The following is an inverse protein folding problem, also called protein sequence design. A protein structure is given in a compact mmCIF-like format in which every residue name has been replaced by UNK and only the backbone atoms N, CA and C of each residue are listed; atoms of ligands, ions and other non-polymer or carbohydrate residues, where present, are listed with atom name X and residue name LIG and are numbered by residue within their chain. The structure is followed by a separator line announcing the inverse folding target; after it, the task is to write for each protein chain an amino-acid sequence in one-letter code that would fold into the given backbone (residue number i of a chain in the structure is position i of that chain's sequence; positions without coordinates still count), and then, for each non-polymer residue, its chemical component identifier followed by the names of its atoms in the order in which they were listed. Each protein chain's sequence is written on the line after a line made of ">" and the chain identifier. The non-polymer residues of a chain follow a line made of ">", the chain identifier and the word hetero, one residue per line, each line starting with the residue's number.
data_IF_606144531165
#
_entry.id   IF_606144531165
#
_cell.length_a   1.000
_cell.length_b   1.000
_cell.length_c   1.000
_cell.angle_alpha   90.00
_cell.angle_beta   90.00
_cell.angle_gamma   90.00
#
_symmetry.space_group_name_H-M   'P 1'
#
loop_
_entity.id
_entity.type
_entity.pdbx_description
1 polymer ?
#
# COMPACT_ATOMS: atom_id res chain seq x y z
N UNK A 1 21.88 9.50 -20.14
CA UNK A 1 20.22 10.46 -20.46
C UNK A 1 19.59 9.46 -21.37
N UNK A 2 20.03 8.42 -22.05
CA UNK A 2 19.15 7.65 -23.17
C UNK A 2 18.31 6.60 -22.07
N UNK A 3 19.26 5.85 -21.16
CA UNK A 3 18.90 4.59 -20.29
C UNK A 3 17.48 5.24 -19.63
N UNK A 4 17.54 6.33 -19.12
CA UNK A 4 16.60 7.04 -17.85
C UNK A 4 14.95 7.43 -18.76
N UNK A 5 15.11 7.31 -19.27
CA UNK A 5 14.04 7.45 -20.63
C UNK A 5 13.09 6.62 -20.92
N UNK A 6 14.11 5.50 -21.46
CA UNK A 6 13.71 4.13 -21.30
C UNK A 6 12.96 3.07 -20.54
N UNK A 7 13.40 3.56 -19.45
CA UNK A 7 12.98 2.96 -17.86
C UNK A 7 11.70 3.65 -17.44
N UNK A 8 11.55 5.13 -17.94
CA UNK A 8 10.26 5.94 -17.46
C UNK A 8 9.18 5.70 -18.40
N UNK A 9 9.55 5.87 -19.63
CA UNK A 9 8.62 5.16 -20.96
C UNK A 9 7.97 3.95 -20.66
N UNK A 10 9.26 2.45 -20.25
CA UNK A 10 8.51 1.02 -19.20
C UNK A 10 7.45 1.19 -18.48
N UNK A 11 7.67 1.90 -17.00
CA UNK A 11 7.35 2.31 -15.88
C UNK A 11 5.63 3.09 -16.41
N UNK A 12 5.69 4.19 -17.43
CA UNK A 12 4.68 4.68 -18.00
C UNK A 12 3.87 3.58 -18.38
N UNK A 13 4.35 2.99 -19.66
CA UNK A 13 3.84 1.85 -20.40
C UNK A 13 2.85 0.66 -19.34
N UNK A 14 3.77 0.09 -18.51
CA UNK A 14 3.04 -0.71 -17.71
C UNK A 14 2.08 -0.39 -16.19
N UNK A 15 2.00 1.29 -16.19
CA UNK A 15 0.64 1.50 -15.94
C UNK A 15 -0.02 1.84 -16.51
N UNK A 16 -0.06 2.20 -18.14
CA UNK A 16 -0.88 2.90 -18.95
C UNK A 16 -2.02 1.66 -19.35
N UNK A 17 -1.37 0.42 -19.74
CA UNK A 17 -1.96 -0.87 -20.30
C UNK A 17 -2.27 -2.37 -19.52
N UNK A 18 -2.24 -1.87 -17.45
CA UNK A 18 -2.65 -2.14 -16.64
C UNK A 18 -4.21 -2.41 -16.79
N UNK A 19 -4.37 -3.86 -16.35
CA UNK A 19 -5.76 -4.35 -15.80
C UNK A 19 -6.12 -3.50 -14.39
N UNK A 20 -7.23 -3.20 -14.28
CA UNK A 20 -7.46 -2.52 -12.64
C UNK A 20 -7.39 -3.31 -11.46
N UNK A 21 -7.44 -4.72 -11.50
CA UNK A 21 -6.78 -5.44 -10.76
C UNK A 21 -5.04 -5.25 -10.61
N UNK A 22 -4.43 -5.31 -11.35
CA UNK A 22 -3.11 -5.41 -11.76
C UNK A 22 -2.76 -3.64 -11.46
N UNK A 23 -3.36 -2.97 -11.43
CA UNK A 23 -3.37 -1.42 -10.97
C UNK A 23 -3.39 -1.24 -9.34
N UNK A 24 -4.82 -2.49 -8.98
CA UNK A 24 -4.54 -2.40 -7.48
C UNK A 24 -3.67 -3.22 -6.37
N UNK A 25 -3.18 -4.57 -7.55
CA UNK A 25 -1.78 -5.13 -7.03
C UNK A 25 -0.64 -4.07 -6.85
N UNK A 26 -0.09 -3.21 -7.73
CA UNK A 26 0.60 -2.14 -7.86
C UNK A 26 0.86 -1.43 -7.01
N UNK A 27 -0.44 -0.62 -6.81
CA UNK A 27 -0.51 -0.16 -5.25
C UNK A 27 -0.16 -0.67 -3.72
N UNK A 28 -0.91 -2.07 -3.89
CA UNK A 28 -0.29 -2.76 -2.55
C UNK A 28 1.10 -3.18 -2.55
N UNK A 29 1.81 -3.42 -3.90
CA UNK A 29 3.69 -3.49 -3.22
C UNK A 29 3.77 -1.90 -3.49
N UNK A 30 3.16 -0.98 -3.52
CA UNK A 30 3.67 0.39 -3.55
C UNK A 30 3.53 0.76 -2.04
N UNK A 31 2.75 -0.03 -1.45
CA UNK A 31 2.85 0.47 0.07
C UNK A 31 3.17 -0.53 0.90
N UNK A 32 3.40 -1.60 0.74
CA UNK A 32 5.12 -2.57 1.53
C UNK A 32 5.87 -1.79 1.11
N UNK A 33 6.25 -1.39 -0.03
CA UNK A 33 7.52 -0.46 -0.45
C UNK A 33 7.67 0.42 0.26
N UNK A 34 7.14 1.74 0.63
CA UNK A 34 7.24 3.20 1.43
C UNK A 34 7.34 2.69 2.15
N UNK A 35 6.02 1.70 3.19
CA UNK A 35 6.27 1.97 4.81
C UNK A 35 7.57 1.15 5.13
N UNK A 36 8.32 0.53 4.26
CA UNK A 36 9.60 -0.28 4.89
C UNK A 36 10.26 0.93 4.56
N UNK A 37 10.38 1.94 3.57
CA UNK A 37 11.59 2.72 2.98
C UNK A 37 11.45 3.87 4.55
N UNK A 38 9.89 4.52 4.68
CA UNK A 38 9.29 5.21 5.87
C UNK A 38 10.21 4.50 6.90
N UNK A 39 10.02 3.14 7.52
CA UNK A 39 10.92 2.26 8.30
C UNK A 39 12.09 3.10 8.92
N UNK A 40 12.83 2.77 7.82
CA UNK A 40 14.51 2.99 7.35
C UNK A 40 14.59 4.65 7.44
N UNK A 41 13.85 5.26 7.17
CA UNK A 41 14.00 7.19 7.48
C UNK A 41 13.71 7.13 9.00
N UNK A 42 13.41 6.71 9.63
CA UNK A 42 12.78 7.14 10.93
C UNK A 42 14.28 6.47 11.58
N UNK A 43 14.74 5.12 10.98
CA UNK A 43 15.98 4.52 12.10
C UNK A 43 16.83 5.67 11.41
N UNK A 44 16.83 6.54 10.15
CA UNK A 44 18.37 7.32 9.72
C UNK A 44 17.92 8.63 10.41
N UNK A 45 17.06 9.04 10.94
CA UNK A 45 16.70 10.47 11.37
C UNK A 45 16.22 11.06 10.21
N UNK A 46 15.87 10.40 9.11
CA UNK A 46 15.75 11.56 7.73
C UNK A 46 13.93 11.76 7.87
N UNK A 47 13.62 12.73 8.95
CA UNK A 47 12.47 12.78 9.20
C UNK A 47 11.34 13.33 8.14
N UNK A 48 11.48 14.52 7.40
CA UNK A 48 11.02 14.45 6.06
C UNK A 48 11.04 13.65 5.05
N UNK A 49 11.71 12.45 4.51
CA UNK A 49 11.73 11.46 4.13
C UNK A 49 10.32 9.96 4.75
N UNK A 50 10.71 9.85 6.29
CA UNK A 50 10.06 9.07 6.92
C UNK A 50 8.14 9.92 6.89
N UNK A 51 8.22 11.04 6.69
CA UNK A 51 6.83 11.62 6.79
C UNK A 51 6.56 11.10 5.65
N UNK A 52 7.19 11.60 4.53
CA UNK A 52 6.28 11.37 2.78
C UNK A 52 6.30 10.37 2.86
N UNK A 53 6.57 9.19 2.98
CA UNK A 53 6.54 8.03 2.69
C UNK A 53 5.75 6.98 3.71
N UNK A 54 5.35 7.67 4.85
CA UNK A 54 4.16 7.32 5.98
C UNK A 54 3.14 8.06 5.25
N UNK A 55 2.85 9.01 4.31
CA UNK A 55 1.93 9.58 3.94
C UNK A 55 1.25 8.87 2.73
N UNK A 56 2.09 8.76 2.08
CA UNK A 56 1.88 7.74 0.31
C UNK A 56 1.35 6.54 0.92
N UNK A 57 1.80 6.10 2.13
CA UNK A 57 1.02 4.37 2.20
C UNK A 57 0.06 4.82 2.82
N UNK A 58 -0.76 5.50 3.65
CA UNK A 58 -2.12 6.41 3.90
C UNK A 58 -2.93 6.60 2.87
N UNK A 59 -2.39 7.13 2.14
CA UNK A 59 -2.84 7.46 0.48
C UNK A 59 -3.57 6.00 -0.41
N UNK A 60 -2.33 5.28 -0.44
CA UNK A 60 -3.02 3.92 -1.03
C UNK A 60 -3.92 3.62 0.03
N UNK A 61 -4.12 3.14 1.69
CA UNK A 61 -5.19 2.21 2.23
C UNK A 61 -6.38 3.21 2.19
N UNK A 62 -6.38 5.00 1.48
CA UNK A 62 -7.62 5.54 2.13
C UNK A 62 -8.31 5.31 0.22
N UNK A 63 -7.25 5.27 -0.58
CA UNK A 63 -7.77 4.65 -2.03
C UNK A 63 -8.85 3.22 -2.01
N UNK A 64 -7.70 2.40 -1.29
CA UNK A 64 -8.28 1.32 -1.04
C UNK A 64 -9.55 1.42 -0.17
N UNK A 65 -9.88 2.39 0.67
CA UNK A 65 -11.01 2.52 1.54
C UNK A 65 -12.48 3.06 0.65
N UNK A 66 -11.93 4.16 -0.29
CA UNK A 66 -12.85 4.71 -1.33
C UNK A 66 -13.28 3.78 -2.48
N UNK A 67 -12.47 3.03 -3.02
CA UNK A 67 -12.15 2.13 -3.82
C UNK A 67 -13.34 0.72 -3.59
N UNK A 68 -13.21 -0.01 -2.49
CA UNK A 68 -14.17 -1.08 -1.97
C UNK A 68 -15.59 -0.68 -2.13
N UNK A 69 -16.12 -1.78 -2.65
CA UNK A 69 -17.82 -1.66 -2.65
C UNK A 69 -18.41 -2.40 -1.84
N UNK A 70 -18.84 -1.22 -0.54
CA UNK A 70 -19.39 -2.01 0.24
C UNK A 70 -20.93 -2.34 0.21
N UNK A 71 -21.48 -2.12 -1.02
CA UNK A 71 -22.53 -2.75 -1.25
C UNK A 71 -22.52 -4.25 -1.48
N UNK A 72 -21.69 -4.27 -2.06
CA UNK A 72 -22.13 -5.82 -3.02
C UNK A 72 -20.81 -6.47 -2.04
N UNK A 73 -19.68 -6.19 -1.03
CA UNK A 73 -18.96 -6.98 0.52
C UNK A 73 -20.19 -6.95 1.66
N UNK A 74 -21.10 -6.53 1.53
CA UNK A 74 -21.70 -7.19 3.53
C UNK A 74 -20.42 -7.34 4.71
N UNK A 75 -20.52 -7.97 5.09
CA UNK A 75 -19.87 -8.13 6.37
C UNK A 75 -18.41 -8.04 6.34
N UNK A 76 -17.85 -8.88 5.13
CA UNK A 76 -16.45 -9.21 5.43
C UNK A 76 -16.08 -7.41 4.44
N UNK A 77 -16.61 -6.59 3.58
CA UNK A 77 -16.20 -5.63 3.33
C UNK A 77 -15.84 -4.63 4.66
N UNK A 78 -16.91 -4.48 5.56
CA UNK A 78 -16.79 -3.81 7.06
C UNK A 78 -15.49 -4.17 7.27
N UNK A 79 -15.33 -5.66 7.81
CA UNK A 79 -13.90 -6.12 8.55
C UNK A 79 -12.89 -5.53 8.16
N UNK A 80 -12.67 -5.43 6.79
CA UNK A 80 -11.41 -5.34 5.69
C UNK A 80 -11.27 -3.37 5.80
N UNK A 81 -12.27 -2.53 5.81
CA UNK A 81 -12.34 -1.27 6.01
C UNK A 81 -11.88 -1.38 7.50
N UNK A 82 -12.10 -1.98 8.98
CA UNK A 82 -11.92 -1.54 10.05
C UNK A 82 -10.07 -1.85 10.00
N UNK A 83 -9.60 -2.88 9.12
CA UNK A 83 -8.23 -3.17 9.23
C UNK A 83 -7.50 -2.32 8.53
N UNK A 84 -8.01 -1.24 7.59
CA UNK A 84 -7.67 -0.63 6.84
C UNK A 84 -7.56 0.89 7.59
N UNK A 85 -8.84 1.10 8.11
CA UNK A 85 -8.60 2.79 9.16
C UNK A 85 -7.80 1.99 10.35
N UNK A 86 -7.52 1.02 11.23
CA UNK A 86 -6.34 0.39 12.00
C UNK A 86 -4.81 0.77 11.53
N UNK A 87 -4.92 0.57 10.19
CA UNK A 87 -3.74 0.73 9.68
C UNK A 87 -2.91 2.04 9.69
N UNK A 88 -4.18 2.59 8.77
CA UNK A 88 -3.93 4.23 8.66
C UNK A 88 -3.85 5.27 10.13
N UNK A 89 -4.70 4.65 11.44
CA UNK A 89 -3.93 5.24 12.33
C UNK A 89 -2.63 4.87 13.03
N UNK A 90 -2.34 3.92 13.26
CA UNK A 90 -0.90 3.18 13.53
C UNK A 90 -0.03 4.26 12.74
N UNK A 91 -0.12 3.78 11.45
CA UNK A 91 0.90 4.62 10.49
C UNK A 91 1.17 6.45 11.11
N UNK A 92 -0.44 6.88 11.55
CA UNK A 92 -0.54 8.39 12.01
C UNK A 92 0.42 8.56 13.26
N UNK A 93 0.16 7.47 14.02
CA UNK A 93 0.92 7.60 15.30
C UNK A 93 2.48 7.28 14.90
N UNK A 94 2.67 6.81 14.06
CA UNK A 94 4.49 6.68 13.93
C UNK A 94 4.73 7.52 13.38
N UNK A 95 3.69 8.03 12.26
CA UNK A 95 4.56 9.86 11.76
C UNK A 95 4.63 10.75 12.70
N UNK A 96 3.72 10.65 13.70
CA UNK A 96 3.82 11.78 14.63
C UNK A 96 4.74 11.31 15.59
N UNK A 97 5.09 10.18 16.22
CA UNK A 97 5.82 10.33 17.05
C UNK A 97 7.68 9.89 16.47
N UNK A 98 7.34 9.27 15.40
CA UNK A 98 8.71 8.74 14.71
C UNK A 98 8.98 7.65 15.32
N UNK A 99 8.10 6.65 15.47
CA UNK A 99 8.65 5.06 16.34
C UNK A 99 8.55 4.04 15.70
N UNK A 100 9.56 3.61 15.54
CA UNK A 100 10.27 2.22 14.69
C UNK A 100 9.28 1.13 15.54
N UNK A 101 8.86 0.55 16.71
CA UNK A 101 8.27 -0.14 17.03
C UNK A 101 6.81 -0.25 16.58
N UNK A 102 6.02 1.16 16.54
CA UNK A 102 5.11 1.01 15.54
C UNK A 102 4.68 0.88 14.54
N UNK A 103 6.37 0.99 12.96
CA UNK A 103 6.38 0.64 12.19
C UNK A 103 6.37 -0.87 11.88
N UNK A 104 7.45 -1.68 13.02
CA UNK A 104 7.38 -3.12 12.85
C UNK A 104 6.51 -3.61 13.09
N UNK A 105 5.58 -3.50 13.96
CA UNK A 105 3.65 -3.28 14.19
C UNK A 105 3.02 -3.53 13.00
N UNK A 106 3.37 -2.32 12.00
CA UNK A 106 2.33 -2.52 11.11
C UNK A 106 2.65 -2.84 9.82
N UNK A 107 3.85 -2.83 9.50
CA UNK A 107 4.19 -2.92 8.28
C UNK A 107 3.78 -4.58 7.79
N UNK A 108 3.81 -5.73 8.87
CA UNK A 108 3.31 -6.83 8.74
C UNK A 108 1.42 -7.04 8.38
N UNK A 109 1.28 -6.03 8.72
CA UNK A 109 -0.22 -6.04 8.68
C UNK A 109 -0.25 -5.56 7.01
N UNK A 110 0.63 -4.41 6.26
CA UNK A 110 0.23 -3.87 5.40
C UNK A 110 0.49 -4.77 4.36
N UNK A 111 1.60 -6.20 4.48
CA UNK A 111 2.12 -7.25 3.89
C UNK A 111 0.83 -8.04 3.76
N UNK A 112 0.47 -8.47 4.81
CA UNK A 112 -0.85 -9.03 4.66
C UNK A 112 -1.84 -8.71 3.96
N UNK A 113 -2.46 -7.91 4.03
CA UNK A 113 -2.81 -6.87 2.79
C UNK A 113 -2.72 -7.10 1.48
N UNK A 114 -1.21 -7.18 0.76
CA UNK A 114 -1.11 -7.04 0.08
C UNK A 114 -0.82 -8.39 -0.64
N UNK A 115 -0.54 -9.62 0.53
CA UNK A 115 -0.64 -11.28 0.16
C UNK A 115 -2.12 -11.46 -0.30
N UNK A 116 -3.12 -11.35 0.71
CA UNK A 116 -4.46 -11.20 0.34
C UNK A 116 -4.79 -11.05 -0.78
N UNK A 117 -4.51 -10.17 -1.27
CA UNK A 117 -4.89 -9.69 -2.73
C UNK A 117 -4.41 -10.53 -3.61
N UNK A 118 -2.94 -10.42 -3.55
CA UNK A 118 -2.31 -11.23 -4.65
C UNK A 118 -3.13 -12.82 -4.73
N UNK A 119 -3.47 -12.87 -3.34
CA UNK A 119 -3.96 -14.87 -3.58
C UNK A 119 -5.26 -14.68 -4.05
N UNK A 120 -6.15 -13.39 -3.54
CA UNK A 120 -7.84 -13.31 -4.47
C UNK A 120 -7.07 -12.96 -6.12
N UNK A 121 -6.28 -12.06 -6.83
CA UNK A 121 -6.15 -12.24 -8.25
C UNK A 121 -6.04 -13.33 -8.41
N UNK A 122 -5.23 -14.20 -7.72
CA UNK A 122 -4.97 -15.70 -8.22
C UNK A 122 -6.14 -16.62 -9.00
N UNK A 123 -6.45 -16.43 -7.65
CA UNK A 123 -8.20 -17.42 -7.75
C UNK A 123 -9.00 -16.86 -8.70
N UNK A 124 -9.19 -15.79 -8.65
CA UNK A 124 -10.28 -14.83 -9.99
C UNK A 124 -9.88 -15.43 -11.43
N UNK A 125 -7.86 -15.65 -11.60
CA UNK A 125 -7.95 -15.94 -12.81
C UNK A 125 -7.95 -17.38 -13.20
N UNK A 126 -7.93 -18.72 -12.26
CA UNK A 126 -8.40 -19.63 -12.49
C UNK A 126 -9.74 -20.07 -12.57
N UNK A 127 -10.58 -19.69 -11.83
CA UNK A 127 -11.98 -19.69 -11.97
C UNK A 127 -12.06 -19.27 -13.23
N UNK A 128 -11.66 -18.27 -14.14
CA UNK A 128 -11.65 -18.13 -15.31
C UNK A 128 -11.63 -19.19 -16.65
#
# INVERSE_FOLDING_TARGET
>A
MYAQNAYNAYKTNSVNFASKEQLLLMLLDGSVKFSKIARQAIEKKDIPRAHENIVKTQDIFYELMLTLDATQTGEWGAKLLGIYDFIIRRLRDANTKKDLKIMDEVIPLVESVRDMWNEAYKVSKQAK
#
